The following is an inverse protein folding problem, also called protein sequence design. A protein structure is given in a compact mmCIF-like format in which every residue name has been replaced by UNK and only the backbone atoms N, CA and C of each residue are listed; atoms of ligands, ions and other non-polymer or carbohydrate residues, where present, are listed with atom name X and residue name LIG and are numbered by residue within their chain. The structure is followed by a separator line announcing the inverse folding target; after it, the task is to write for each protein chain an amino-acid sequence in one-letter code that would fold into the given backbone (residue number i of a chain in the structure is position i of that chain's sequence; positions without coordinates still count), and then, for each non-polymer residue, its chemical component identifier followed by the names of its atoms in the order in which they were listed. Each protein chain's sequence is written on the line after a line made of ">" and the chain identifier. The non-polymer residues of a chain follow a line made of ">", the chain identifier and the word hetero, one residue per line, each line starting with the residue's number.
data_IF_445910501434
#
_entry.id   IF_445910501434
#
_cell.length_a   1.000
_cell.length_b   1.000
_cell.length_c   1.000
_cell.angle_alpha   90.00
_cell.angle_beta   90.00
_cell.angle_gamma   90.00
#
_symmetry.space_group_name_H-M   'P 1'
#
loop_
_entity.id
_entity.type
_entity.pdbx_description
1 polymer ?
#
# COMPACT_ATOMS: atom_id res chain seq x y z
N UNK A 1 3.32 -7.39 26.91
CA UNK A 1 3.31 -7.64 25.24
C UNK A 1 2.76 -7.69 25.29
N UNK A 2 1.84 -6.53 23.76
CA UNK A 2 0.15 -6.82 23.43
C UNK A 2 0.33 -8.01 22.71
N UNK A 3 -0.28 -9.05 22.64
CA UNK A 3 -0.58 -9.90 21.59
C UNK A 3 -1.08 -8.74 20.42
N UNK A 4 -0.14 -9.26 19.74
CA UNK A 4 -0.69 -8.73 17.61
C UNK A 4 -1.28 -9.58 17.06
N UNK A 5 -2.38 -9.56 16.71
CA UNK A 5 -3.70 -10.01 16.04
C UNK A 5 -3.33 -10.94 15.43
N UNK A 6 -2.28 -10.87 14.72
CA UNK A 6 -1.93 -11.91 13.39
C UNK A 6 -1.21 -13.03 14.24
N UNK A 7 -1.49 -13.14 15.51
CA UNK A 7 -0.17 -14.29 15.92
C UNK A 7 -1.41 -15.22 16.78
N UNK A 8 -2.46 -15.15 16.61
CA UNK A 8 -3.84 -16.31 17.89
C UNK A 8 -3.79 -17.57 16.38
N UNK A 9 -4.28 -18.72 16.78
CA UNK A 9 -4.45 -19.63 15.68
C UNK A 9 -5.90 -19.38 14.80
N UNK A 10 -6.73 -18.54 15.92
CA UNK A 10 -8.55 -18.42 15.35
C UNK A 10 -8.14 -17.24 14.62
N UNK A 11 -6.98 -16.38 15.17
CA UNK A 11 -7.13 -14.98 13.87
C UNK A 11 -6.64 -15.49 12.13
N UNK A 12 -5.63 -16.38 12.59
CA UNK A 12 -5.06 -16.20 11.25
C UNK A 12 -5.92 -17.58 10.43
N UNK A 13 -6.56 -18.81 10.61
CA UNK A 13 -7.76 -19.59 10.58
C UNK A 13 -9.02 -18.37 9.99
N UNK A 14 -10.14 -17.42 10.71
CA UNK A 14 -10.23 -16.76 9.95
C UNK A 14 -9.43 -15.77 8.43
N UNK A 15 -8.91 -15.42 8.54
CA UNK A 15 -7.91 -14.53 7.47
C UNK A 15 -7.58 -15.40 6.45
N UNK A 16 -7.28 -16.62 6.87
CA UNK A 16 -7.57 -17.80 5.63
C UNK A 16 -8.59 -18.24 5.07
N UNK A 17 -9.87 -18.51 6.05
CA UNK A 17 -10.45 -18.80 5.37
C UNK A 17 -11.44 -17.73 4.56
N UNK A 18 -10.99 -16.07 4.97
CA UNK A 18 -11.65 -14.88 4.29
C UNK A 18 -10.68 -15.15 3.08
N UNK A 19 -9.64 -15.53 2.59
CA UNK A 19 -8.50 -15.36 1.45
C UNK A 19 -9.78 -16.60 0.47
N UNK A 20 -9.76 -17.56 1.36
CA UNK A 20 -10.02 -19.01 0.13
C UNK A 20 -11.73 -18.41 0.18
N UNK A 21 -12.25 -18.15 0.59
CA UNK A 21 -13.52 -17.72 0.27
C UNK A 21 -13.55 -16.48 -0.86
N UNK A 22 -13.03 -15.69 -0.57
CA UNK A 22 -12.89 -14.91 -1.82
C UNK A 22 -12.36 -14.85 -3.13
N UNK A 23 -11.32 -15.47 -2.80
CA UNK A 23 -10.76 -16.35 -3.88
C UNK A 23 -10.96 -17.22 -4.85
N UNK A 24 -12.56 -18.20 -3.97
CA UNK A 24 -13.01 -19.25 -4.56
C UNK A 24 -14.24 -18.43 -5.83
N UNK A 25 -14.07 -17.28 -5.26
CA UNK A 25 -15.74 -16.30 -5.77
C UNK A 25 -15.00 -15.71 -6.54
N UNK A 26 -13.66 -15.52 -6.95
CA UNK A 26 -13.27 -14.43 -7.77
C UNK A 26 -13.48 -15.01 -9.00
N UNK A 27 -13.85 -16.30 -9.31
CA UNK A 27 -14.32 -16.60 -10.71
C UNK A 27 -15.52 -16.87 -10.75
N UNK A 28 -16.56 -16.47 -9.81
CA UNK A 28 -18.04 -16.03 -10.17
C UNK A 28 -18.49 -14.72 -10.28
N UNK A 29 -17.97 -14.16 -9.04
CA UNK A 29 -17.96 -12.98 -8.90
C UNK A 29 -17.73 -11.97 -9.53
N UNK A 30 -16.46 -11.80 -9.97
CA UNK A 30 -16.09 -10.57 -11.12
C UNK A 30 -16.39 -10.98 -12.20
N UNK A 31 -17.10 -12.24 -13.01
CA UNK A 31 -17.56 -11.90 -14.24
C UNK A 31 -18.93 -11.01 -13.95
N UNK A 32 -20.08 -11.14 -12.83
CA UNK A 32 -20.88 -10.05 -12.57
C UNK A 32 -20.38 -8.77 -12.66
N UNK A 33 -19.47 -8.36 -11.76
CA UNK A 33 -19.49 -7.35 -11.56
C UNK A 33 -18.52 -6.47 -12.99
N UNK A 34 -17.56 -7.27 -13.66
CA UNK A 34 -17.35 -6.64 -14.94
C UNK A 34 -18.70 -6.42 -15.99
N UNK A 35 -19.79 -7.03 -16.19
CA UNK A 35 -20.78 -6.55 -16.67
C UNK A 35 -21.25 -5.78 -16.26
N UNK A 36 -21.10 -4.88 -15.06
CA UNK A 36 -21.60 -3.45 -14.79
C UNK A 36 -20.73 -2.37 -15.62
N UNK A 37 -19.48 -2.97 -15.37
CA UNK A 37 -18.67 -2.03 -15.98
C UNK A 37 -19.11 -1.81 -17.23
N UNK A 38 -18.90 -2.85 -18.14
CA UNK A 38 -18.85 -2.84 -19.20
C UNK A 38 -20.38 -2.56 -19.89
N UNK A 39 -21.47 -2.99 -19.57
CA UNK A 39 -22.44 -2.64 -19.52
C UNK A 39 -22.77 -0.97 -19.31
N UNK A 40 -22.02 -0.44 -18.38
CA UNK A 40 -22.34 0.94 -17.60
C UNK A 40 -23.47 0.60 -16.81
N UNK A 41 -24.19 -0.70 -16.38
CA UNK A 41 -25.05 -0.48 -15.44
C UNK A 41 -24.88 0.09 -13.55
N UNK A 42 -25.67 0.38 -13.30
CA UNK A 42 -25.80 0.89 -11.72
C UNK A 42 -24.61 1.53 -11.49
N UNK A 43 -23.62 1.58 -10.31
CA UNK A 43 -22.56 2.30 -10.21
C UNK A 43 -21.34 1.55 -10.52
N UNK A 44 -20.35 2.02 -11.88
CA UNK A 44 -19.18 1.49 -11.89
C UNK A 44 -18.51 1.48 -11.30
N UNK A 45 -17.85 2.27 -10.21
CA UNK A 45 -16.77 2.47 -9.34
C UNK A 45 -17.31 1.71 -8.10
N UNK A 46 -18.70 0.98 -7.83
CA UNK A 46 -18.62 0.14 -6.68
C UNK A 46 -18.46 -1.08 -7.52
N UNK A 47 -19.06 -1.51 -8.90
CA UNK A 47 -18.55 -2.33 -9.29
C UNK A 47 -16.73 -2.93 -9.55
N UNK A 48 -16.06 -1.90 -9.61
CA UNK A 48 -14.91 -1.69 -9.79
C UNK A 48 -14.10 -2.34 -8.70
N UNK A 49 -14.94 -1.69 -7.16
CA UNK A 49 -14.55 -1.97 -5.86
C UNK A 49 -14.39 -3.18 -5.36
N UNK A 50 -15.56 -4.38 -5.66
CA UNK A 50 -16.00 -5.36 -5.78
C UNK A 50 -14.85 -6.51 -6.29
N UNK A 51 -14.74 -5.98 -7.96
CA UNK A 51 -13.42 -6.63 -8.40
C UNK A 51 -12.17 -6.42 -7.70
N UNK A 52 -11.97 -5.56 -7.09
CA UNK A 52 -10.73 -5.12 -6.46
C UNK A 52 -10.43 -5.81 -4.94
N UNK A 53 -11.42 -6.09 -4.66
CA UNK A 53 -11.52 -6.79 -3.26
C UNK A 53 -11.08 -8.11 -3.82
N UNK A 54 -11.33 -9.00 -4.93
CA UNK A 54 -11.71 -10.39 -5.42
C UNK A 54 -10.16 -10.33 -5.93
N UNK A 55 -9.73 -9.68 -6.27
CA UNK A 55 -8.20 -9.56 -7.01
C UNK A 55 -7.31 -9.13 -5.77
N UNK A 56 -7.40 -8.80 -4.62
CA UNK A 56 -6.44 -8.66 -3.60
C UNK A 56 -6.28 -10.07 -2.40
N UNK A 57 -7.54 -10.68 -2.67
CA UNK A 57 -8.08 -12.30 -2.05
C UNK A 57 -6.67 -12.85 -3.55
N UNK A 58 -7.14 -12.82 -4.46
CA UNK A 58 -6.26 -13.86 -5.11
C UNK A 58 -4.76 -13.63 -5.39
N UNK A 59 -4.38 -12.03 -4.99
CA UNK A 59 -3.24 -11.76 -5.08
C UNK A 59 -2.41 -12.38 -3.60
N UNK A 60 -3.21 -12.59 -2.95
CA UNK A 60 -2.69 -13.22 -1.24
C UNK A 60 -2.70 -14.49 -1.22
N UNK A 61 -3.83 -14.88 -2.02
CA UNK A 61 -3.62 -16.75 -2.50
C UNK A 61 -2.64 -17.19 -3.04
N UNK A 62 -2.69 -16.22 -4.29
CA UNK A 62 -1.11 -16.86 -4.96
C UNK A 62 -0.24 -16.94 -4.14
N UNK A 63 0.42 -15.36 -3.42
CA UNK A 63 1.66 -15.62 -2.45
C UNK A 63 1.14 -16.22 -1.61
N UNK A 64 0.22 -16.83 -0.64
CA UNK A 64 0.54 -17.09 0.97
C UNK A 64 0.40 -18.75 0.84
N UNK A 65 -0.29 -19.26 -0.54
CA UNK A 65 -0.50 -21.11 -0.27
C UNK A 65 -0.05 -21.46 -1.72
N UNK A 66 -0.41 -20.84 -2.75
CA UNK A 66 0.66 -20.98 -3.61
C UNK A 66 1.71 -21.23 -3.73
N UNK A 67 2.32 -20.01 -3.14
CA UNK A 67 3.79 -19.85 -3.50
C UNK A 67 4.48 -19.51 -5.06
N UNK A 68 3.09 -18.46 -5.59
CA UNK A 68 3.17 -18.32 -7.23
C UNK A 68 3.62 -17.01 -7.05
N UNK A 69 5.13 -16.62 -7.24
CA UNK A 69 5.26 -14.82 -6.74
C UNK A 69 4.87 -14.39 -8.59
N UNK A 70 4.84 -15.10 -9.37
CA UNK A 70 4.84 -14.54 -10.68
C UNK A 70 3.43 -13.94 -10.77
N UNK A 71 2.34 -15.46 -10.32
CA UNK A 71 0.92 -14.96 -10.33
C UNK A 71 0.22 -13.82 -9.70
N UNK A 72 0.78 -13.77 -8.14
CA UNK A 72 0.84 -12.88 -7.16
C UNK A 72 1.18 -11.17 -7.79
N UNK A 73 2.64 -11.30 -8.87
CA UNK A 73 2.39 -9.87 -9.26
C UNK A 73 1.42 -9.86 -10.56
N UNK A 74 1.35 -10.39 -11.10
CA UNK A 74 0.06 -10.42 -11.88
C UNK A 74 -1.31 -9.48 -11.40
N UNK A 75 -1.77 -10.28 -10.30
CA UNK A 75 -3.22 -9.51 -9.68
C UNK A 75 -2.42 -8.03 -8.98
N UNK A 76 -1.61 -8.18 -8.34
CA UNK A 76 -0.59 -6.90 -7.77
C UNK A 76 -0.65 -6.03 -8.59
N UNK A 77 -0.29 -5.92 -9.97
CA UNK A 77 -0.59 -5.40 -10.98
C UNK A 77 -1.83 -4.75 -11.19
N UNK A 78 -2.84 -5.68 -11.20
CA UNK A 78 -4.32 -5.03 -11.42
C UNK A 78 -4.84 -4.93 -10.29
N UNK A 79 -4.54 -4.72 -9.49
CA UNK A 79 -5.24 -4.49 -7.62
C UNK A 79 -4.83 -2.89 -8.30
N UNK A 80 -3.36 -2.82 -8.39
CA UNK A 80 -2.85 -1.32 -8.19
C UNK A 80 -3.37 -0.64 -9.80
N UNK A 81 -3.64 -1.36 -10.70
CA UNK A 81 -4.71 -0.49 -11.68
C UNK A 81 -6.10 0.02 -10.83
N UNK A 82 -6.65 -1.10 -10.49
CA UNK A 82 -7.87 -0.93 -9.96
C UNK A 82 -7.92 0.60 -9.11
N UNK A 83 -7.21 0.33 -8.38
CA UNK A 83 -6.78 2.01 -6.90
C UNK A 83 -6.88 2.73 -7.70
N UNK A 84 -6.50 2.75 -8.71
CA UNK A 84 -6.08 4.26 -9.62
C UNK A 84 -7.67 4.72 -10.52
N UNK A 85 -8.53 4.03 -11.09
CA UNK A 85 -9.57 3.89 -11.85
C UNK A 85 -10.36 4.23 -11.09
N UNK A 86 -10.97 3.79 -9.75
CA UNK A 86 -11.66 3.82 -8.87
C UNK A 86 -11.91 5.39 -8.05
N UNK A 87 -10.71 6.01 -8.09
CA UNK A 87 -10.33 6.99 -7.43
C UNK A 87 -10.87 8.09 -7.86
N UNK A 88 -11.00 7.81 -9.44
CA UNK A 88 -10.82 9.20 -10.21
C UNK A 88 -12.25 10.33 -9.73
N UNK A 89 -13.52 9.38 -9.14
CA UNK A 89 -14.46 10.19 -8.78
C UNK A 89 -14.89 10.17 -7.01
N UNK A 90 -13.97 9.47 -6.46
CA UNK A 90 -13.75 8.85 -5.27
C UNK A 90 -13.58 10.09 -4.30
N UNK A 91 -14.27 10.27 -3.04
CA UNK A 91 -14.24 11.54 -1.77
C UNK A 91 -13.00 11.32 -1.19
N UNK A 92 -12.62 10.27 -1.43
CA UNK A 92 -10.87 9.92 -0.63
C UNK A 92 -10.21 8.74 -1.91
N UNK A 93 -9.63 10.13 -2.52
CA UNK A 93 -8.84 9.81 -4.32
C UNK A 93 -7.46 8.20 -3.87
N UNK A 94 -8.11 7.85 -2.79
CA UNK A 94 -6.56 6.80 -3.13
C UNK A 94 -6.58 6.06 -4.10
N UNK A 95 -5.53 5.79 -4.83
CA UNK A 95 -3.86 6.79 -4.50
C UNK A 95 -3.39 8.15 -4.76
N UNK A 96 -4.03 8.99 -5.07
CA UNK A 96 -3.80 10.22 -5.41
C UNK A 96 -3.47 11.23 -3.98
N UNK A 97 -4.11 10.49 -2.97
CA UNK A 97 -3.72 11.30 -1.76
C UNK A 97 -4.08 9.88 -0.51
N UNK A 98 -3.17 10.01 0.01
CA UNK A 98 -3.42 8.92 1.38
C UNK A 98 -3.70 9.72 2.32
N UNK A 99 -4.73 9.48 3.35
CA UNK A 99 -4.73 10.07 4.61
C UNK A 99 -4.04 9.99 5.64
N UNK A 100 -3.78 10.62 6.27
CA UNK A 100 -2.47 11.05 7.34
C UNK A 100 -2.29 10.30 8.32
N UNK A 101 -3.76 9.15 8.66
CA UNK A 101 -4.00 7.88 9.13
C UNK A 101 -3.22 6.52 8.38
N UNK A 102 -3.04 6.99 7.02
CA UNK A 102 -2.12 5.56 6.21
C UNK A 102 -1.10 5.34 6.81
N UNK A 103 -0.76 4.02 6.23
CA UNK A 103 0.39 3.51 5.96
C UNK A 103 1.04 3.10 4.63
N UNK A 104 2.68 3.34 4.59
CA UNK A 104 3.21 2.72 3.33
C UNK A 104 2.92 1.78 3.02
N UNK A 105 2.22 0.53 3.77
CA UNK A 105 2.33 -1.00 3.79
C UNK A 105 0.85 -1.14 3.73
N UNK A 106 -0.64 -0.21 3.61
CA UNK A 106 -1.58 0.11 3.20
C UNK A 106 -2.42 -0.57 1.73
N UNK A 107 -2.93 -0.86 1.40
CA UNK A 107 -3.62 -0.85 0.05
C UNK A 107 -4.01 0.54 -0.38
N UNK A 108 -3.94 1.24 -1.59
CA UNK A 108 -3.37 -0.02 -2.94
C UNK A 108 -1.79 0.08 -2.61
N UNK A 109 -0.72 0.79 -2.16
CA UNK A 109 0.26 1.32 -2.21
C UNK A 109 1.36 0.17 -2.40
N UNK A 110 1.03 -0.99 -1.06
CA UNK A 110 1.60 -1.88 -0.97
C UNK A 110 1.54 -2.95 -2.31
N UNK A 111 0.26 -3.23 -3.01
CA UNK A 111 0.41 -4.09 -4.23
C UNK A 111 0.96 -3.74 -5.50
N UNK A 112 0.82 -1.84 -5.14
CA UNK A 112 1.09 -1.11 -6.36
C UNK A 112 3.19 -1.60 -6.59
N UNK A 113 3.61 -1.15 -5.37
CA UNK A 113 5.09 -1.93 -5.03
C UNK A 113 5.50 -2.94 -5.38
N UNK A 114 4.81 -3.79 -4.86
CA UNK A 114 4.86 -5.16 -4.97
C UNK A 114 4.69 -5.85 -6.71
N UNK A 115 4.44 -5.03 -7.19
CA UNK A 115 3.68 -5.44 -8.69
C UNK A 115 5.08 -5.62 -9.95
N UNK A 116 6.06 -4.94 -9.08
CA UNK A 116 6.86 -4.63 -10.12
C UNK A 116 6.90 -3.56 -11.37
N UNK A 117 5.74 -3.37 -11.49
CA UNK A 117 5.79 -2.92 -12.55
C UNK A 117 6.36 -1.24 -12.97
N UNK A 118 6.97 -1.13 -14.17
CA UNK A 118 7.23 0.36 -14.14
C UNK A 118 6.28 1.58 -14.52
N UNK A 119 4.98 0.93 -14.77
CA UNK A 119 4.28 1.93 -14.99
C UNK A 119 3.82 2.55 -14.07
N UNK A 120 3.42 1.63 -13.16
CA UNK A 120 2.48 1.93 -11.60
C UNK A 120 3.94 2.70 -10.76
N UNK A 121 5.36 2.23 -11.09
CA UNK A 121 6.12 2.58 -9.94
C UNK A 121 6.47 4.25 -10.63
N UNK A 122 5.94 4.80 -11.96
CA UNK A 122 6.61 5.29 -12.75
C UNK A 122 5.29 6.49 -12.41
N UNK A 123 4.17 6.07 -12.49
CA UNK A 123 3.07 6.47 -12.29
C UNK A 123 3.13 6.94 -10.07
N UNK A 124 3.65 6.80 -9.22
CA UNK A 124 3.78 6.86 -8.03
C UNK A 124 4.79 7.65 -7.56
N UNK A 125 6.17 7.72 -8.55
CA UNK A 125 7.34 8.90 -8.50
C UNK A 125 6.76 9.94 -9.18
N UNK A 126 5.99 10.23 -10.01
CA UNK A 126 5.52 11.61 -10.69
C UNK A 126 4.25 12.17 -9.98
N UNK A 127 4.00 11.08 -8.84
CA UNK A 127 3.00 11.92 -8.06
C UNK A 127 2.83 12.26 -6.48
N UNK A 128 4.50 11.76 -5.79
CA UNK A 128 4.83 11.73 -4.60
C UNK A 128 4.30 13.35 -4.00
N UNK A 129 4.33 14.06 -4.77
CA UNK A 129 3.86 15.47 -3.66
C UNK A 129 2.66 15.24 -2.92
N UNK A 130 1.76 15.19 -3.94
CA UNK A 130 0.09 14.80 -4.17
C UNK A 130 -0.23 13.52 -2.88
N UNK A 131 0.47 12.39 -3.29
CA UNK A 131 0.19 11.41 -3.14
C UNK A 131 0.77 11.39 -1.29
N UNK A 132 1.86 11.73 -0.84
CA UNK A 132 2.18 11.60 0.19
C UNK A 132 1.69 12.59 1.28
N UNK A 133 0.36 13.37 0.63
CA UNK A 133 0.19 14.42 1.73
C UNK A 133 1.10 15.39 2.21
N UNK A 134 1.92 15.95 2.19
CA UNK A 134 3.70 16.12 2.44
C UNK A 134 3.45 17.42 3.42
N UNK A 135 3.72 17.40 4.32
CA UNK A 135 4.41 18.59 5.41
C UNK A 135 5.64 18.11 5.64
N UNK A 136 6.45 19.05 5.39
CA UNK A 136 7.96 18.95 5.59
C UNK A 136 8.17 19.06 7.33
N UNK A 137 7.10 19.25 8.21
CA UNK A 137 7.40 19.61 9.29
C UNK A 137 6.92 18.33 10.40
N UNK A 138 7.40 17.59 11.44
CA UNK A 138 7.69 17.10 11.78
C UNK A 138 6.92 17.08 13.27
N UNK A 139 5.60 17.07 14.11
CA UNK A 139 5.10 17.55 14.95
C UNK A 139 4.55 16.24 15.72
N UNK A 140 3.83 15.74 14.78
CA UNK A 140 2.82 14.40 15.28
C UNK A 140 2.84 12.93 14.79
N UNK A 141 1.85 12.02 15.16
CA UNK A 141 2.33 10.95 14.59
C UNK A 141 1.36 10.96 13.26
N UNK A 142 0.37 11.46 12.73
CA UNK A 142 0.34 11.42 11.45
C UNK A 142 1.19 12.47 10.56
N UNK A 143 2.08 12.86 10.96
CA UNK A 143 3.04 13.48 10.52
C UNK A 143 4.00 12.48 9.77
N UNK A 144 4.44 11.74 10.84
CA UNK A 144 4.82 10.18 10.52
C UNK A 144 4.90 8.96 9.78
N UNK A 145 3.14 8.73 9.53
CA UNK A 145 2.95 8.41 8.48
C UNK A 145 2.99 9.36 6.70
N UNK A 146 2.71 10.28 6.88
CA UNK A 146 3.53 11.31 5.76
C UNK A 146 4.69 11.28 5.27
N UNK A 147 5.59 11.18 6.46
CA UNK A 147 7.11 10.99 6.25
C UNK A 147 7.27 10.05 5.76
N UNK A 148 6.35 8.44 5.70
CA UNK A 148 6.88 7.18 5.86
C UNK A 148 6.73 6.52 4.43
N UNK A 149 5.54 7.16 4.10
CA UNK A 149 5.00 7.41 2.31
C UNK A 149 5.56 8.16 1.64
N UNK A 150 6.32 9.71 1.94
CA UNK A 150 7.21 10.61 1.40
C UNK A 150 8.69 9.73 1.20
N UNK A 151 9.33 8.83 2.52
CA UNK A 151 10.52 8.35 2.20
C UNK A 151 10.23 7.03 1.44
N UNK A 152 9.61 6.29 1.64
CA UNK A 152 9.46 4.96 0.80
C UNK A 152 9.28 5.43 -0.82
N UNK A 153 8.11 6.54 -1.32
CA UNK A 153 8.74 7.10 -2.12
C UNK A 153 10.41 7.88 -3.18
N UNK A 154 10.62 8.41 -2.49
CA UNK A 154 12.14 8.75 -2.22
C UNK A 154 12.87 7.38 -2.45
N UNK A 155 12.77 6.64 -1.67
CA UNK A 155 13.49 5.54 -1.88
C UNK A 155 13.33 4.43 -3.19
N UNK A 156 12.17 4.93 -3.63
CA UNK A 156 11.60 3.99 -4.77
C UNK A 156 12.15 4.65 -6.23
N UNK A 157 12.15 6.37 -5.99
CA UNK A 157 12.81 7.45 -7.16
C UNK A 157 14.12 6.94 -7.03
N UNK A 158 14.79 6.69 -6.20
CA UNK A 158 16.46 6.99 -6.07
C UNK A 158 17.04 7.98 -6.66
N UNK A 159 16.87 8.88 -6.57
CA UNK A 159 17.13 10.54 -7.06
C UNK A 159 17.65 11.02 -6.04
N UNK A 160 16.47 11.30 -5.33
CA UNK A 160 16.71 12.70 -3.60
C UNK A 160 17.01 12.14 -2.94
N UNK A 161 18.33 10.99 -2.77
CA UNK A 161 19.09 10.49 -1.29
C UNK A 161 19.30 11.73 -0.12
N UNK A 162 19.81 12.71 -0.70
CA UNK A 162 19.71 13.54 0.39
C UNK A 162 18.66 14.28 0.90
N UNK A 163 17.14 14.42 0.49
CA UNK A 163 16.57 14.81 0.98
C UNK A 163 15.68 13.67 1.88
N UNK A 164 15.93 12.48 1.38
CA UNK A 164 16.03 11.02 2.12
C UNK A 164 16.33 11.22 3.40
N UNK A 165 17.76 11.06 3.60
CA UNK A 165 18.37 11.09 4.33
C UNK A 165 18.10 12.34 5.52
N UNK A 166 18.24 13.81 5.13
CA UNK A 166 17.92 15.26 5.93
C UNK A 166 16.21 14.33 6.67
N UNK A 167 15.19 13.70 6.36
CA UNK A 167 13.98 13.30 6.52
C UNK A 167 14.20 12.25 7.42
N UNK A 168 14.71 11.37 7.26
CA UNK A 168 14.91 10.06 7.90
C UNK A 168 16.13 10.51 9.36
N UNK A 169 17.00 11.92 9.18
CA UNK A 169 17.31 12.00 10.48
C UNK A 169 16.58 12.74 11.27
N UNK A 170 15.75 13.41 10.64
CA UNK A 170 14.57 14.66 11.23
C UNK A 170 13.72 13.50 12.60
N UNK A 171 13.50 12.60 11.98
CA UNK A 171 12.66 11.14 12.61
C UNK A 171 13.31 11.29 13.65
N UNK A 172 14.33 10.36 13.35
CA UNK A 172 15.74 10.40 14.28
C UNK A 172 15.79 10.71 15.66
N UNK A 173 16.21 12.21 15.28
CA UNK A 173 16.41 12.92 16.14
C UNK A 173 15.60 13.00 17.21
N UNK A 174 14.34 12.41 17.05
CA UNK A 174 12.85 13.32 17.72
C UNK A 174 13.05 12.99 18.79
N UNK A 175 12.73 14.17 19.92
CA UNK A 175 12.75 13.72 21.53
C UNK A 175 11.35 12.76 22.17
N UNK A 176 12.05 12.38 22.84
CA UNK A 176 10.70 11.38 23.30
C UNK A 176 9.67 10.21 22.49
N UNK A 177 10.05 9.69 21.80
CA UNK A 177 9.56 8.65 20.78
C UNK A 177 8.82 8.07 20.99
N UNK A 178 7.17 8.13 20.74
CA UNK A 178 5.71 7.75 21.36
C UNK A 178 6.50 6.28 20.79
N UNK A 179 5.43 5.37 21.72
CA UNK A 179 5.35 3.83 21.39
C UNK A 179 5.22 3.58 19.83
N UNK A 180 4.19 4.25 19.19
CA UNK A 180 4.17 4.32 17.61
C UNK A 180 5.28 4.38 16.52
N UNK A 181 5.85 5.73 16.86
CA UNK A 181 7.29 6.24 16.26
C UNK A 181 8.57 4.60 16.84
N UNK A 182 8.08 4.69 18.03
CA UNK A 182 9.82 3.40 18.51
C UNK A 182 9.25 2.16 17.18
N UNK A 183 8.00 1.91 16.76
CA UNK A 183 7.63 0.47 15.98
C UNK A 183 8.41 0.89 14.73
N UNK A 184 8.32 2.04 14.11
CA UNK A 184 9.00 2.84 12.67
C UNK A 184 10.60 2.80 12.68
N UNK A 185 11.25 3.34 14.36
CA UNK A 185 12.63 3.46 14.13
C UNK A 185 13.51 2.54 13.06
N UNK A 186 13.26 1.11 12.70
CA UNK A 186 13.86 0.63 11.82
C UNK A 186 13.93 0.94 10.34
N UNK A 187 12.48 1.23 10.12
CA UNK A 187 12.22 1.92 9.06
C UNK A 187 12.76 2.96 8.54
N UNK A 188 13.28 3.75 9.64
CA UNK A 188 13.33 5.04 9.13
C UNK A 188 15.52 4.85 9.15
N UNK A 189 15.97 4.14 10.03
CA UNK A 189 17.42 3.52 9.94
C UNK A 189 17.61 2.90 8.32
N UNK A 190 16.85 2.45 7.63
CA UNK A 190 17.02 1.58 6.48
C UNK A 190 16.74 2.49 5.50
N UNK A 191 15.97 3.45 5.37
CA UNK A 191 15.82 4.88 4.62
C UNK A 191 17.34 5.39 4.97
N UNK A 192 17.66 6.02 6.02
CA UNK A 192 18.97 6.04 6.42
C UNK A 192 20.33 5.43 5.76
N UNK A 193 20.16 4.09 5.83
CA UNK A 193 21.56 3.02 5.12
C UNK A 193 21.29 3.30 4.04
N UNK A 194 19.63 3.21 3.19
CA UNK A 194 19.56 3.00 1.84
C UNK A 194 20.19 4.94 1.08
N UNK A 195 19.94 5.71 1.72
CA UNK A 195 20.32 7.14 1.67
C UNK A 195 21.90 7.29 1.38
N UNK A 196 22.05 6.84 2.24
CA UNK A 196 24.00 6.69 2.63
C UNK A 196 24.62 5.39 1.56
N UNK A 197 23.83 4.99 1.17
CA UNK A 197 24.48 3.68 -0.07
C UNK A 197 25.62 2.66 0.99
N UNK A 198 25.18 2.28 2.27
CA UNK A 198 26.24 1.57 2.92
C UNK A 198 25.58 0.02 1.95
N UNK A 199 27.09 -0.11 2.00
CA UNK A 199 27.37 -1.30 1.71
C UNK A 199 27.38 -2.60 2.65
#
# INVERSE_FOLDING_TARGET
>A
MGHNMMTTQKWYEHITNVIIGNTANFNSGCPEAIDYVDERKGVPLAAMRHILMYTEAAASHAYLFEHDLKKFKQYAYVAGKLGILRSVNSTDPEPFFFPCDMLNIQDPMFLMLMSDSPQLREFLVRNIDNIANDTEAFVNRYDLNRHMIYNTLLMVEGKQLDRLKQRSEKVLAHPTPSKWLQKRLYDYRFFLAFAEQDA
#
